data_IF_424184780878
#
_entry.id   IF_424184780878
#
_cell.length_a   1.000
_cell.length_b   1.000
_cell.length_c   1.000
_cell.angle_alpha   90.00
_cell.angle_beta   90.00
_cell.angle_gamma   90.00
#
_symmetry.space_group_name_H-M   'P 1'
#
loop_
_entity.id
_entity.type
_entity.pdbx_description
1 polymer ?
#
# COMPACT_ATOMS: atom_id res chain seq x y z
N UNK A 1 -82.76 36.09 18.05
CA UNK A 1 -82.06 34.95 18.10
C UNK A 1 -81.43 34.36 17.36
N UNK A 2 -80.09 34.37 16.59
CA UNK A 2 -79.60 33.96 15.54
C UNK A 2 -78.58 33.12 15.88
N UNK A 3 -78.81 32.11 15.73
CA UNK A 3 -78.35 30.78 15.28
C UNK A 3 -76.55 30.98 13.94
N UNK A 4 -75.07 31.05 15.06
CA UNK A 4 -74.40 31.15 14.02
C UNK A 4 -74.09 29.55 13.21
N UNK A 5 -73.71 29.20 12.10
CA UNK A 5 -73.37 27.99 11.77
C UNK A 5 -71.57 28.39 11.24
N UNK A 6 -70.85 27.48 12.32
CA UNK A 6 -69.18 27.32 12.47
C UNK A 6 -69.29 26.09 11.10
N UNK A 7 -68.20 26.09 10.39
CA UNK A 7 -67.79 25.46 9.30
C UNK A 7 -66.79 24.61 9.75
N UNK A 8 -66.13 23.86 10.03
CA UNK A 8 -65.05 22.97 10.13
C UNK A 8 -63.69 22.55 8.78
N UNK A 9 -62.91 23.22 8.61
CA UNK A 9 -62.32 23.01 7.61
C UNK A 9 -61.06 22.01 7.73
N UNK A 10 -61.31 20.54 7.12
CA UNK A 10 -60.15 19.20 7.22
C UNK A 10 -59.46 19.78 6.75
N UNK A 11 -57.94 19.88 7.07
CA UNK A 11 -56.87 19.86 6.32
C UNK A 11 -56.52 18.32 5.94
N UNK A 12 -56.21 17.47 4.81
CA UNK A 12 -55.60 16.47 4.37
C UNK A 12 -54.29 16.42 4.30
N UNK A 13 -53.47 15.85 5.84
CA UNK A 13 -51.63 16.25 5.60
C UNK A 13 -51.65 14.87 4.69
N UNK A 14 -50.88 15.50 3.33
CA UNK A 14 -50.03 14.15 2.36
C UNK A 14 -48.96 13.99 2.31
N UNK A 15 -48.26 12.59 2.83
CA UNK A 15 -46.97 12.16 3.53
C UNK A 15 -46.50 11.86 2.53
N UNK A 16 -45.99 12.95 1.70
CA UNK A 16 -44.91 12.73 0.49
C UNK A 16 -43.61 11.62 1.39
N UNK A 17 -43.93 10.05 1.11
CA UNK A 17 -42.69 9.18 1.19
C UNK A 17 -41.04 9.61 0.66
N UNK A 18 -40.11 10.36 1.26
CA UNK A 18 -38.93 10.31 0.89
C UNK A 18 -38.55 8.76 1.26
N UNK A 19 -38.23 8.46 -0.47
CA UNK A 19 -37.57 7.84 -1.05
C UNK A 19 -35.84 8.18 -0.26
N UNK A 20 -35.29 7.75 0.33
CA UNK A 20 -33.58 8.23 0.44
C UNK A 20 -33.13 7.59 -0.24
N UNK A 21 -32.27 8.18 -1.21
CA UNK A 21 -31.62 7.53 -2.60
C UNK A 21 -30.32 6.85 -1.74
N UNK A 22 -30.07 5.43 -1.19
CA UNK A 22 -29.36 4.94 -1.08
C UNK A 22 -28.13 5.37 -1.67
N UNK A 23 -26.82 6.00 -1.45
CA UNK A 23 -25.76 6.08 -2.70
C UNK A 23 -25.27 4.87 -2.95
N UNK A 24 -24.93 5.28 -4.68
CA UNK A 24 -24.57 4.24 -5.19
C UNK A 24 -23.01 4.33 -4.75
N UNK A 25 -22.48 2.87 -3.58
CA UNK A 25 -21.74 2.76 -3.21
C UNK A 25 -20.24 2.90 -4.36
N UNK A 26 -19.26 3.48 -4.15
CA UNK A 26 -18.39 3.79 -5.34
C UNK A 26 -17.71 1.98 -5.26
N UNK A 27 -17.41 1.56 -6.52
CA UNK A 27 -17.01 0.22 -6.39
C UNK A 27 -15.49 0.49 -6.34
N UNK A 28 -15.49 -0.98 -5.57
CA UNK A 28 -13.92 -1.04 -5.25
C UNK A 28 -13.14 -1.92 -6.03
N UNK A 29 -11.83 -1.96 -6.55
CA UNK A 29 -11.37 -2.78 -7.24
C UNK A 29 -9.45 -3.23 -6.57
N UNK A 30 -9.53 -4.26 -6.76
CA UNK A 30 -8.49 -4.95 -6.32
C UNK A 30 -7.21 -5.42 -7.83
N UNK A 31 -6.13 -4.65 -7.82
CA UNK A 31 -4.80 -5.02 -8.89
C UNK A 31 -3.75 -6.02 -8.23
N UNK A 32 -3.65 -7.34 -8.84
CA UNK A 32 -2.73 -8.24 -8.16
C UNK A 32 -1.56 -8.77 -9.13
N UNK A 33 -0.40 -7.89 -8.49
CA UNK A 33 0.77 -8.71 -9.63
C UNK A 33 1.33 -10.08 -9.42
N UNK A 34 1.34 -10.41 -10.72
CA UNK A 34 1.56 -12.10 -10.64
C UNK A 34 3.46 -11.85 -11.30
N UNK A 35 4.19 -12.17 -10.68
CA UNK A 35 5.53 -11.97 -11.73
C UNK A 35 5.75 -13.18 -12.83
N UNK A 36 5.60 -14.55 -12.30
CA UNK A 36 5.28 -15.99 -12.87
C UNK A 36 4.69 -15.74 -14.40
N UNK A 37 3.37 -15.71 -14.30
CA UNK A 37 2.21 -15.49 -15.02
C UNK A 37 2.31 -14.10 -15.78
N UNK A 38 3.53 -13.23 -15.63
CA UNK A 38 3.49 -11.48 -16.59
C UNK A 38 2.45 -11.32 -16.27
N UNK A 39 1.49 -11.00 -15.50
CA UNK A 39 0.36 -10.32 -15.82
C UNK A 39 -0.08 -9.45 -14.30
N UNK A 40 -1.14 -8.90 -14.65
CA UNK A 40 -2.01 -8.23 -13.32
C UNK A 40 -3.69 -8.86 -13.07
N UNK A 41 -4.09 -9.76 -12.43
CA UNK A 41 -5.30 -10.24 -12.04
C UNK A 41 -5.98 -8.63 -11.44
N UNK A 42 -7.27 -9.08 -12.28
CA UNK A 42 -8.33 -7.89 -11.38
C UNK A 42 -8.96 -8.26 -10.73
N UNK A 43 -10.10 -7.50 -9.67
CA UNK A 43 -10.99 -8.07 -9.02
C UNK A 43 -12.00 -7.39 -8.85
N UNK A 44 -13.09 -7.25 -8.92
CA UNK A 44 -14.04 -6.37 -8.24
C UNK A 44 -14.38 -6.86 -6.68
N UNK A 45 -14.13 -5.74 -6.25
CA UNK A 45 -14.27 -6.05 -4.69
C UNK A 45 -15.86 -5.49 -4.55
N UNK A 46 -16.78 -6.52 -3.99
CA UNK A 46 -18.53 -6.09 -3.20
C UNK A 46 -18.11 -5.62 -1.98
N UNK A 47 -18.48 -4.10 -1.80
CA UNK A 47 -17.50 -3.81 -0.26
C UNK A 47 -18.87 -3.99 0.29
N UNK A 48 -19.61 -4.28 0.72
CA UNK A 48 -20.61 -4.87 1.79
C UNK A 48 -20.05 -6.44 2.37
N UNK A 49 -19.76 -7.07 1.66
CA UNK A 49 -19.73 -8.60 1.48
C UNK A 49 -18.06 -8.66 1.63
N UNK A 50 -17.19 -8.33 1.03
CA UNK A 50 -16.09 -8.42 0.98
C UNK A 50 -15.32 -9.87 -0.20
N UNK A 51 -16.62 -10.14 -1.31
CA UNK A 51 -16.67 -10.94 -2.21
C UNK A 51 -15.56 -10.28 -3.44
N UNK A 52 -14.96 -10.74 -3.86
CA UNK A 52 -13.90 -11.11 -4.98
C UNK A 52 -14.32 -11.27 -6.25
N UNK A 53 -14.84 -10.56 -7.37
CA UNK A 53 -15.82 -11.49 -8.27
C UNK A 53 -14.19 -10.84 -9.65
N UNK A 54 -13.46 -12.10 -10.13
CA UNK A 54 -12.48 -11.65 -10.73
C UNK A 54 -13.37 -11.42 -12.13
N UNK A 55 -12.02 -10.32 -13.02
CA UNK A 55 -12.26 -9.41 -13.85
C UNK A 55 -11.77 -10.27 -15.13
N UNK A 56 -10.72 -11.35 -14.99
CA UNK A 56 -9.39 -11.23 -15.55
C UNK A 56 -8.27 -10.16 -15.33
N UNK A 57 -7.09 -11.00 -16.58
CA UNK A 57 -5.91 -10.87 -15.93
C UNK A 57 -5.10 -9.95 -17.59
N UNK A 58 -4.21 -8.67 -16.91
CA UNK A 58 -4.06 -7.40 -17.86
C UNK A 58 -2.44 -8.37 -18.36
N UNK A 59 -1.77 -8.79 -19.32
CA UNK A 59 -0.72 -9.39 -19.24
C UNK A 59 0.35 -7.93 -19.54
N UNK A 60 2.00 -8.13 -19.23
CA UNK A 60 2.67 -6.99 -19.11
C UNK A 60 2.90 -6.96 -20.72
N UNK A 61 3.31 -6.27 -21.61
CA UNK A 61 3.33 -5.64 -23.22
C UNK A 61 4.76 -6.00 -23.22
N UNK A 62 5.16 -6.99 -24.31
CA UNK A 62 6.69 -6.37 -24.97
C UNK A 62 8.07 -6.61 -23.36
N UNK A 63 7.38 -7.56 -22.62
CA UNK A 63 8.56 -8.21 -21.57
C UNK A 63 8.40 -9.69 -20.98
N UNK A 64 9.22 -10.46 -21.64
CA UNK A 64 8.94 -12.21 -21.32
C UNK A 64 9.25 -12.29 -20.22
N UNK A 65 9.88 -11.94 -19.16
CA UNK A 65 9.60 -12.29 -17.86
C UNK A 65 9.95 -10.67 -16.34
N UNK A 66 9.11 -10.39 -16.13
CA UNK A 66 8.88 -9.55 -15.47
C UNK A 66 10.18 -9.11 -14.20
N UNK A 67 10.70 -10.54 -13.84
CA UNK A 67 11.65 -10.55 -12.28
C UNK A 67 10.87 -11.27 -11.53
N UNK A 68 11.77 -11.43 -10.25
CA UNK A 68 11.23 -12.25 -9.09
C UNK A 68 9.87 -11.36 -8.20
N UNK A 69 9.69 -10.07 -8.55
CA UNK A 69 8.43 -9.98 -8.14
C UNK A 69 8.53 -8.60 -8.97
N UNK A 70 6.87 -7.29 -8.81
CA UNK A 70 6.62 -6.57 -9.31
C UNK A 70 5.74 -5.84 -8.90
N UNK A 71 6.67 -4.43 -8.38
CA UNK A 71 5.48 -3.37 -7.61
C UNK A 71 4.61 -2.80 -8.13
N UNK A 72 3.80 -2.74 -7.29
CA UNK A 72 2.28 -1.82 -8.10
C UNK A 72 2.25 -0.41 -7.00
N UNK A 73 1.92 0.74 -8.17
CA UNK A 73 1.78 1.42 -7.69
C UNK A 73 0.50 2.69 -8.11
N UNK A 74 -0.31 3.26 -7.38
CA UNK A 74 -1.94 3.97 -7.97
C UNK A 74 -1.48 5.52 -7.95
N UNK A 75 -1.77 5.80 -9.36
CA UNK A 75 -1.64 7.40 -9.14
C UNK A 75 -2.42 8.24 -8.07
N UNK A 76 -2.02 9.29 -7.66
CA UNK A 76 -3.21 10.15 -6.48
C UNK A 76 -4.37 10.16 -7.12
N UNK A 77 -4.66 10.61 -8.32
CA UNK A 77 -6.04 10.87 -8.77
C UNK A 77 -6.72 9.59 -9.05
N UNK A 78 -5.93 8.43 -8.93
CA UNK A 78 -6.38 7.07 -8.98
C UNK A 78 -6.87 6.72 -10.82
N UNK A 79 -6.29 7.47 -11.53
CA UNK A 79 -6.22 7.20 -12.90
C UNK A 79 -5.20 6.31 -13.26
N UNK A 80 -4.26 6.23 -12.77
CA UNK A 80 -3.21 5.36 -13.31
C UNK A 80 -2.26 4.09 -12.21
N UNK A 81 -2.46 2.69 -13.00
CA UNK A 81 -1.51 2.20 -12.43
C UNK A 81 0.40 1.63 -12.78
N UNK A 82 0.59 1.64 -11.96
CA UNK A 82 2.71 1.70 -12.29
C UNK A 82 2.46 0.42 -11.95
N UNK A 83 3.57 -0.16 -12.60
CA UNK A 83 3.94 -1.57 -12.47
C UNK A 83 5.35 -1.87 -12.68
N UNK A 84 6.62 -2.41 -12.07
CA UNK A 84 7.77 -2.17 -12.01
C UNK A 84 8.04 -3.46 -12.69
N UNK A 85 8.81 -3.54 -13.75
CA UNK A 85 9.46 -4.99 -14.24
C UNK A 85 11.43 -4.66 -14.00
N UNK A 86 11.16 -5.50 -13.16
CA UNK A 86 12.62 -5.91 -12.35
C UNK A 86 13.60 -6.53 -13.33
N UNK A 87 13.08 -6.78 -14.14
CA UNK A 87 14.48 -7.48 -15.31
C UNK A 87 14.36 -6.53 -16.51
N UNK A 88 15.80 -6.62 -17.44
CA UNK A 88 16.23 -5.87 -18.42
C UNK A 88 15.12 -6.20 -19.07
N UNK A 89 14.70 -5.14 -20.26
CA UNK A 89 15.55 -3.74 -19.88
C UNK A 89 14.27 -3.17 -18.76
N UNK A 90 14.97 -2.43 -18.00
CA UNK A 90 14.23 -2.03 -16.46
C UNK A 90 13.09 -0.99 -17.16
N UNK A 91 12.27 -1.22 -17.12
CA UNK A 91 11.16 -0.41 -17.23
C UNK A 91 9.80 -0.29 -16.18
N UNK A 92 9.18 0.46 -15.72
CA UNK A 92 7.70 0.88 -15.32
C UNK A 92 6.75 0.79 -16.56
N UNK A 93 5.97 -0.26 -16.81
CA UNK A 93 4.69 -0.64 -17.54
C UNK A 93 3.53 0.44 -16.74
N UNK A 94 2.98 0.89 -17.62
CA UNK A 94 1.94 2.38 -17.57
C UNK A 94 0.15 1.71 -18.08
N UNK A 95 -0.48 1.91 -16.69
CA UNK A 95 -1.74 1.29 -17.42
C UNK A 95 -2.97 2.68 -16.90
N UNK A 96 -3.81 3.10 -17.81
CA UNK A 96 -5.34 3.29 -17.75
C UNK A 96 -6.19 3.03 -16.64
N UNK A 97 -6.40 3.45 -15.60
CA UNK A 97 -7.84 2.70 -15.10
C UNK A 97 -9.23 2.89 -15.39
N UNK A 98 -9.96 2.68 -15.97
CA UNK A 98 -11.21 2.65 -16.23
C UNK A 98 -12.15 3.24 -14.94
N UNK A 99 -12.58 4.22 -14.73
CA UNK A 99 -13.03 4.44 -13.84
C UNK A 99 -14.59 3.57 -13.29
N UNK A 100 -15.29 3.33 -14.25
CA UNK A 100 -16.72 2.80 -14.22
C UNK A 100 -16.19 1.00 -13.79
N UNK A 101 -15.29 0.68 -14.44
CA UNK A 101 -14.98 -0.70 -14.87
C UNK A 101 -13.91 -1.88 -14.31
N UNK A 102 -12.94 -0.54 -13.76
CA UNK A 102 -11.65 -0.71 -12.82
C UNK A 102 -10.84 -1.68 -13.93
N UNK A 103 -11.30 -2.05 -15.38
CA UNK A 103 -10.47 -2.59 -16.62
C UNK A 103 -8.78 -1.87 -16.66
N UNK A 104 -7.73 -2.20 -16.89
CA UNK A 104 -6.74 -1.37 -17.12
C UNK A 104 -6.13 -1.77 -18.51
N UNK A 105 -5.89 -0.56 -18.61
CA UNK A 105 -5.53 -0.26 -20.49
C UNK A 105 -4.34 -0.09 -20.71
N UNK A 106 -3.20 -0.74 -21.01
CA UNK A 106 -1.90 -0.56 -21.43
C UNK A 106 -1.44 0.64 -22.47
N UNK A 107 -0.60 1.58 -21.73
CA UNK A 107 -0.44 3.06 -22.42
C UNK A 107 0.91 3.40 -22.84
N UNK A 108 1.98 2.37 -22.88
CA UNK A 108 2.94 2.41 -22.32
C UNK A 108 4.17 1.72 -21.74
N UNK A 109 5.19 2.10 -21.63
CA UNK A 109 6.40 1.70 -20.76
C UNK A 109 7.19 3.04 -20.29
N UNK A 110 8.02 3.25 -19.31
CA UNK A 110 9.04 4.20 -18.88
C UNK A 110 10.46 3.69 -18.65
N UNK A 111 11.31 4.15 -18.84
CA UNK A 111 12.65 3.54 -18.44
C UNK A 111 12.88 3.32 -16.80
N UNK A 112 13.04 2.89 -16.19
CA UNK A 112 14.07 2.53 -14.73
C UNK A 112 15.90 2.62 -14.43
N UNK A 113 15.69 3.34 -13.57
CA UNK A 113 17.24 3.50 -13.49
C UNK A 113 18.05 2.09 -13.04
N UNK A 114 17.30 1.23 -12.88
CA UNK A 114 17.35 -0.35 -12.46
C UNK A 114 16.29 -1.59 -12.19
N UNK A 115 16.81 -2.34 -11.42
CA UNK A 115 15.81 -3.37 -10.26
C UNK A 115 15.46 -3.05 -9.73
N UNK A 116 13.85 -2.04 -9.89
CA UNK A 116 13.21 -1.70 -8.75
C UNK A 116 12.36 -2.50 -7.80
N UNK A 117 12.76 -3.19 -6.81
CA UNK A 117 11.73 -3.84 -5.96
C UNK A 117 10.78 -3.16 -4.86
N UNK A 118 10.48 -1.86 -5.09
CA UNK A 118 9.41 -0.93 -4.78
C UNK A 118 9.51 0.33 -5.84
N UNK A 119 8.40 1.06 -5.69
CA UNK A 119 7.51 2.35 -6.52
C UNK A 119 6.58 3.17 -5.91
N UNK A 120 6.94 4.27 -6.05
CA UNK A 120 5.54 4.89 -5.45
C UNK A 120 5.57 6.22 -6.54
N UNK A 121 4.66 7.08 -6.67
CA UNK A 121 4.36 8.55 -6.98
C UNK A 121 3.84 8.89 -6.08
N UNK A 122 4.92 10.21 -6.05
CA UNK A 122 4.91 11.49 -4.86
C UNK A 122 3.30 12.07 -5.13
N UNK A 123 2.96 12.82 -3.95
CA UNK A 123 1.54 13.20 -3.81
C UNK A 123 1.20 14.27 -4.53
N UNK A 124 2.11 14.86 -5.56
CA UNK A 124 1.13 15.79 -6.23
C UNK A 124 1.07 14.36 -8.08
N UNK A 125 1.06 13.52 -7.73
CA UNK A 125 1.34 12.55 -9.08
C UNK A 125 2.66 13.13 -10.50
N UNK A 126 3.18 13.68 -10.38
CA UNK A 126 4.27 14.13 -11.16
C UNK A 126 5.15 13.65 -11.19
N UNK A 127 5.96 12.93 -10.12
CA UNK A 127 7.04 12.16 -9.99
C UNK A 127 7.19 10.99 -9.43
N UNK A 128 7.56 9.56 -10.28
CA UNK A 128 7.87 8.52 -9.55
C UNK A 128 9.02 8.21 -8.56
N UNK A 129 8.78 8.19 -7.36
CA UNK A 129 10.33 7.77 -6.57
C UNK A 129 10.21 6.16 -6.97
N UNK A 130 11.64 5.58 -6.53
CA UNK A 130 11.96 3.94 -6.77
C UNK A 130 13.05 3.52 -5.76
N UNK A 131 13.40 2.76 -5.23
CA UNK A 131 14.21 2.37 -4.52
C UNK A 131 14.88 0.96 -5.48
N UNK A 132 16.46 0.91 -4.94
CA UNK A 132 16.96 -0.60 -6.25
C UNK A 132 17.59 -1.22 -5.17
N UNK A 133 17.40 -2.80 -4.75
CA UNK A 133 17.74 -3.48 -3.86
C UNK A 133 18.98 -3.88 -4.36
N UNK A 134 19.19 -4.68 -4.85
CA UNK A 134 20.86 -5.16 -5.73
C UNK A 134 21.98 -3.15 -6.76
N UNK A 135 21.25 -2.54 -6.63
CA UNK A 135 21.81 -1.31 -6.76
C UNK A 135 22.52 -0.11 -5.87
N UNK A 136 21.68 -0.10 -4.60
CA UNK A 136 22.16 0.39 -3.60
C UNK A 136 21.59 1.73 -3.70
N UNK A 137 20.53 2.06 -4.64
CA UNK A 137 20.22 3.81 -4.73
C UNK A 137 19.04 3.73 -4.73
N UNK A 138 18.81 5.04 -4.86
CA UNK A 138 17.25 5.38 -5.23
C UNK A 138 17.29 6.40 -6.49
N UNK A 139 15.59 6.69 -7.28
CA UNK A 139 15.25 6.90 -8.23
C UNK A 139 14.51 7.82 -8.64
N UNK A 140 14.43 9.04 -9.00
CA UNK A 140 13.06 9.52 -9.41
C UNK A 140 12.88 9.92 -10.89
N UNK A 141 12.14 9.59 -11.20
CA UNK A 141 11.45 9.96 -12.84
C UNK A 141 10.27 10.80 -12.62
N UNK A 142 9.96 11.84 -13.56
CA UNK A 142 9.22 12.54 -13.79
C UNK A 142 7.85 12.06 -14.69
N UNK A 143 6.56 12.06 -14.32
CA UNK A 143 5.43 11.94 -14.82
C UNK A 143 4.69 12.89 -15.36
N UNK A 144 4.37 12.51 -16.48
CA UNK A 144 3.83 13.38 -17.69
C UNK A 144 2.38 13.44 -17.25
N UNK A 145 1.39 14.60 -17.61
CA UNK A 145 0.03 14.40 -17.36
C UNK A 145 -0.89 13.62 -17.97
N UNK A 146 -0.36 12.64 -18.88
CA UNK A 146 -0.70 11.62 -19.81
C UNK A 146 -0.57 10.70 -18.47
N UNK A 147 0.08 10.60 -17.59
CA UNK A 147 0.75 8.99 -16.62
C UNK A 147 1.45 8.85 -17.01
N UNK A 148 2.54 9.19 -18.47
CA UNK A 148 3.81 8.48 -19.08
C UNK A 148 4.99 8.81 -17.86
N UNK A 149 5.91 8.01 -17.94
CA UNK A 149 7.23 8.23 -17.24
C UNK A 149 8.07 8.29 -17.84
N UNK A 150 8.76 9.51 -17.60
CA UNK A 150 10.09 9.44 -18.48
C UNK A 150 11.64 9.30 -18.07
N UNK A 151 12.28 9.42 -18.35
CA UNK A 151 13.36 9.03 -18.21
C UNK A 151 14.21 9.24 -16.03
N UNK A 152 14.85 8.10 -15.46
CA UNK A 152 15.27 9.38 -14.74
C UNK A 152 16.08 10.45 -14.54
N UNK A 153 15.96 11.25 -13.65
CA UNK A 153 15.90 12.74 -13.79
C UNK A 153 16.83 12.62 -12.49
N UNK A 154 16.93 12.15 -11.45
CA UNK A 154 17.72 11.92 -10.31
C UNK A 154 17.97 10.56 -9.92
N UNK A 155 19.06 10.06 -9.40
CA UNK A 155 19.22 8.74 -9.15
C UNK A 155 20.35 9.40 -8.06
N UNK A 156 20.11 8.52 -6.73
CA UNK A 156 20.79 9.06 -5.43
C UNK A 156 21.82 7.68 -5.00
N UNK A 157 23.10 7.50 -4.89
CA UNK A 157 23.15 6.57 -3.86
C UNK A 157 23.19 6.83 -2.04
N UNK A 158 22.85 5.45 -1.55
CA UNK A 158 22.40 5.34 -0.86
C UNK A 158 23.47 4.13 0.30
N UNK A 159 22.78 3.91 1.44
CA UNK A 159 23.46 2.61 1.91
C UNK A 159 22.84 1.28 1.03
N UNK A 160 23.59 0.18 1.62
CA UNK A 160 23.32 -1.32 0.71
C UNK A 160 22.15 -1.35 1.01
N UNK A 161 21.16 -2.35 -0.34
CA UNK A 161 19.94 -2.80 -0.89
C UNK A 161 19.05 -1.72 -0.37
N UNK A 162 18.95 -0.94 -0.84
CA UNK A 162 17.62 0.10 -0.91
C UNK A 162 16.25 -0.66 -1.30
N UNK A 163 15.24 -1.02 -0.13
CA UNK A 163 14.11 -1.89 -0.63
C UNK A 163 13.17 -1.12 -0.43
N UNK A 164 12.83 -0.09 0.17
CA UNK A 164 11.42 0.68 -0.14
C UNK A 164 11.84 2.10 -0.07
N UNK A 165 10.84 3.02 -0.61
CA UNK A 165 11.05 4.75 -0.64
C UNK A 165 9.85 4.85 -0.20
N UNK A 166 9.14 5.44 0.77
CA UNK A 166 8.21 6.65 0.83
C UNK A 166 8.26 8.04 0.85
N UNK A 167 7.20 8.87 0.29
CA UNK A 167 7.10 10.23 1.03
C UNK A 167 6.58 10.46 2.22
N UNK A 168 6.36 11.97 2.99
CA UNK A 168 5.89 12.29 3.82
C UNK A 168 4.26 12.74 3.52
N UNK A 169 3.32 12.41 4.32
CA UNK A 169 2.29 13.07 3.78
C UNK A 169 1.88 14.32 3.54
N UNK A 170 2.65 15.30 3.87
CA UNK A 170 2.81 16.74 3.21
C UNK A 170 3.78 16.69 2.14
N UNK A 171 4.35 15.68 1.31
CA UNK A 171 5.13 15.78 0.37
C UNK A 171 6.47 16.79 0.19
N UNK A 172 7.04 16.56 1.50
CA UNK A 172 8.13 17.61 1.56
C UNK A 172 9.45 16.57 1.90
N UNK A 173 8.99 15.85 2.08
CA UNK A 173 10.41 14.44 2.90
C UNK A 173 10.16 13.04 2.27
N UNK A 174 11.27 12.50 1.98
CA UNK A 174 11.46 10.57 1.47
C UNK A 174 11.99 9.95 2.37
N UNK A 175 11.62 8.98 2.38
CA UNK A 175 12.39 8.03 3.54
C UNK A 175 12.92 6.94 2.87
N UNK A 176 13.92 6.29 2.72
CA UNK A 176 14.62 5.09 2.25
C UNK A 176 14.98 3.83 3.22
N UNK A 177 14.82 2.42 3.02
CA UNK A 177 14.97 1.53 3.90
C UNK A 177 16.34 1.24 3.40
N UNK A 178 17.27 0.75 3.39
CA UNK A 178 18.67 0.13 3.55
C UNK A 178 18.96 -0.81 4.17
N UNK A 179 18.22 -2.18 3.60
CA UNK A 179 17.94 -3.21 4.10
C UNK A 179 19.81 -3.84 4.52
N UNK A 180 20.41 -3.56 3.89
CA UNK A 180 22.12 -4.12 3.88
C UNK A 180 22.80 -3.63 4.74
N UNK A 181 22.00 -1.97 5.10
CA UNK A 181 23.02 -1.28 6.06
C UNK A 181 22.52 -1.16 7.26
N UNK A 182 21.01 -1.43 7.92
CA UNK A 182 20.42 -1.25 8.88
C UNK A 182 20.07 0.49 9.15
N UNK A 183 19.95 0.69 7.92
CA UNK A 183 19.60 2.66 7.90
C UNK A 183 18.23 2.71 7.28
N UNK A 184 17.63 3.65 8.06
CA UNK A 184 16.32 4.59 7.41
C UNK A 184 16.89 5.99 6.87
N UNK A 185 16.87 6.14 5.74
CA UNK A 185 17.58 7.69 4.88
C UNK A 185 16.48 8.22 5.16
N UNK A 186 17.40 9.86 5.45
CA UNK A 186 15.92 10.69 5.29
C UNK A 186 16.12 11.80 4.46
N UNK A 187 15.40 12.28 3.95
CA UNK A 187 15.58 13.10 2.20
C UNK A 187 14.64 14.38 2.64
N UNK A 188 14.75 15.25 2.13
CA UNK A 188 13.88 16.80 1.91
C UNK A 188 13.93 16.40 0.39
N UNK A 189 12.27 16.76 -0.04
CA UNK A 189 11.47 16.73 -1.44
C UNK A 189 11.10 17.84 -1.73
N UNK A 190 11.37 18.03 -2.75
CA UNK A 190 10.89 19.40 -3.31
C UNK A 190 9.90 18.92 -4.44
N UNK A 191 8.61 19.14 -4.00
CA UNK A 191 7.58 18.66 -4.77
C UNK A 191 7.57 19.62 -6.12
N UNK A 192 8.14 20.59 -6.36
CA UNK A 192 8.25 21.73 -7.66
C UNK A 192 8.87 20.76 -8.38
N UNK A 193 10.39 20.42 -8.31
CA UNK A 193 11.15 20.27 -9.11
C UNK A 193 11.78 18.66 -8.62
N UNK A 194 11.32 17.87 -8.43
CA UNK A 194 11.26 16.37 -8.20
C UNK A 194 12.50 16.22 -7.32
N UNK A 195 13.31 16.68 -6.98
CA UNK A 195 14.24 16.87 -6.21
C UNK A 195 14.60 16.35 -4.90
N UNK A 196 15.30 15.07 -5.02
CA UNK A 196 16.18 14.80 -3.40
C UNK A 196 17.04 15.27 -3.06
N UNK A 197 17.27 15.78 -1.81
CA UNK A 197 18.11 16.10 -1.24
C UNK A 197 18.60 15.74 0.39
N UNK A 198 20.04 15.63 0.80
CA UNK A 198 19.94 15.15 2.05
C UNK A 198 19.52 15.88 3.29
N UNK A 199 18.99 15.13 3.96
CA UNK A 199 18.22 15.52 5.51
C UNK A 199 19.23 15.88 6.51
N UNK A 200 19.08 16.40 8.04
CA UNK A 200 20.30 16.69 8.73
C UNK A 200 19.60 15.90 10.06
N UNK A 201 19.68 15.07 10.80
CA UNK A 201 20.55 13.73 9.97
C UNK A 201 20.30 13.35 9.11
N UNK A 202 21.12 12.70 8.35
CA UNK A 202 20.82 11.88 6.82
C UNK A 202 20.23 10.45 6.74
N UNK A 203 20.28 9.86 8.10
CA UNK A 203 19.67 8.41 8.28
C UNK A 203 19.52 8.15 10.17
N UNK A 204 18.11 7.48 10.24
CA UNK A 204 18.06 6.77 11.63
C UNK A 204 19.23 5.44 11.11
N UNK A 205 20.06 5.53 12.49
CA UNK A 205 20.89 3.33 12.46
C UNK A 205 19.94 3.27 13.49
N UNK A 206 19.64 1.62 13.12
CA UNK A 206 18.82 0.62 13.47
C UNK A 206 19.72 -0.41 14.18
N UNK A 207 19.41 -1.07 14.88
CA UNK A 207 19.92 -2.57 15.32
C UNK A 207 20.55 -3.06 14.53
N UNK A 208 21.68 -3.47 14.34
CA UNK A 208 22.34 -4.70 13.61
C UNK A 208 21.78 -5.81 13.28
N UNK A 209 21.52 -5.97 11.94
CA UNK A 209 20.61 -7.25 11.09
C UNK A 209 19.23 -7.05 11.22
N UNK A 210 18.70 -5.76 11.51
CA UNK A 210 16.94 -5.57 11.78
C UNK A 210 16.97 -5.65 10.32
N UNK A 211 17.63 -5.13 9.39
CA UNK A 211 16.77 -5.47 7.80
C UNK A 211 16.14 -4.54 7.28
N UNK A 212 15.88 -3.38 7.42
CA UNK A 212 14.38 -2.72 6.95
C UNK A 212 14.02 -2.88 6.01
N UNK A 213 12.65 -2.85 5.39
CA UNK A 213 12.24 -3.15 4.46
C UNK A 213 11.31 -2.44 4.53
N UNK A 214 9.74 -2.22 4.50
CA UNK A 214 8.98 -1.35 3.98
C UNK A 214 8.59 -0.72 5.29
N UNK A 215 8.20 0.88 4.90
CA UNK A 215 7.68 2.17 5.82
C UNK A 215 6.18 1.79 5.47
N UNK A 216 5.34 2.23 6.29
CA UNK A 216 4.48 3.31 6.09
C UNK A 216 3.72 4.45 7.29
N UNK A 217 3.57 6.06 6.84
CA UNK A 217 3.33 6.43 7.39
C UNK A 217 1.89 5.98 8.54
N UNK A 218 1.70 6.44 9.45
CA UNK A 218 0.52 7.05 10.34
C UNK A 218 -0.92 8.03 9.04
N UNK A 219 -2.23 7.72 9.03
CA UNK A 219 -2.97 8.67 9.00
C UNK A 219 -2.58 10.22 9.08
N UNK A 220 -2.40 10.24 10.67
CA UNK A 220 -2.28 11.58 11.48
C UNK A 220 -0.89 12.35 11.17
N UNK A 221 -0.29 11.64 10.38
CA UNK A 221 1.23 12.29 9.82
C UNK A 221 2.18 12.56 10.91
N UNK A 222 1.92 12.55 12.09
CA UNK A 222 2.80 12.08 13.64
C UNK A 222 3.81 10.72 13.56
N UNK A 223 3.33 9.49 12.65
CA UNK A 223 3.79 8.60 13.24
C UNK A 223 4.24 7.73 11.99
N UNK A 224 5.61 7.35 11.71
CA UNK A 224 6.12 6.39 10.43
C UNK A 224 6.16 4.70 11.64
N UNK A 225 5.87 3.67 10.84
CA UNK A 225 5.96 2.41 11.07
C UNK A 225 6.53 1.66 10.19
N UNK A 226 7.67 0.68 11.00
CA UNK A 226 8.88 0.22 10.10
C UNK A 226 8.19 -1.48 10.21
N UNK A 227 9.03 -2.37 8.95
CA UNK A 227 9.01 -3.90 9.29
C UNK A 227 10.32 -4.31 8.78
N UNK A 228 11.23 -4.46 9.79
CA UNK A 228 12.28 -5.49 9.31
C UNK A 228 12.23 -6.90 9.00
N UNK A 229 12.97 -7.20 8.09
CA UNK A 229 12.95 -8.39 7.12
C UNK A 229 13.59 -9.19 7.90
N UNK A 230 14.60 -8.97 8.59
CA UNK A 230 15.47 -9.94 8.98
C UNK A 230 15.58 -10.49 10.15
N UNK A 231 15.00 -10.00 11.15
CA UNK A 231 14.56 -9.93 12.81
C UNK A 231 13.09 -10.15 12.88
N UNK A 232 12.35 -9.92 11.59
CA UNK A 232 10.79 -9.38 11.62
C UNK A 232 10.27 -8.71 12.28
N UNK A 233 11.02 -7.78 13.31
CA UNK A 233 10.60 -6.57 14.55
C UNK A 233 9.89 -5.73 13.75
N UNK A 234 8.77 -5.11 14.31
CA UNK A 234 8.36 -3.84 14.18
C UNK A 234 8.76 -2.32 14.91
N UNK A 235 9.22 -1.51 14.17
CA UNK A 235 9.84 -0.12 14.65
C UNK A 235 8.44 1.04 14.71
N UNK A 236 8.33 2.06 15.65
CA UNK A 236 7.49 2.81 15.60
C UNK A 236 8.63 4.34 16.17
N UNK A 237 8.30 4.85 14.42
CA UNK A 237 8.79 6.35 14.74
C UNK A 237 8.01 7.47 15.18
N UNK A 238 8.09 8.20 16.08
CA UNK A 238 7.65 9.74 16.08
C UNK A 238 8.73 10.47 15.09
N UNK A 239 7.55 11.20 13.99
CA UNK A 239 7.79 11.98 12.97
C UNK A 239 7.69 13.43 13.14
N UNK A 240 8.73 13.92 13.14
CA UNK A 240 8.46 15.76 13.39
C UNK A 240 8.43 16.35 11.99
N UNK A 241 7.55 17.07 11.79
CA UNK A 241 7.08 16.97 10.27
C UNK A 241 7.12 18.27 10.26
N UNK A 242 7.99 19.43 11.25
CA UNK A 242 8.73 20.51 10.41
C UNK A 242 10.31 20.34 9.61
N UNK A 243 10.82 19.29 10.40
CA UNK A 243 12.40 19.15 10.49
C UNK A 243 12.99 17.18 9.17
N UNK A 244 11.56 17.01 9.43
CA UNK A 244 11.08 15.61 8.80
C UNK A 244 12.21 14.42 9.28
N UNK A 245 12.37 14.48 10.48
CA UNK A 245 13.54 13.72 11.22
C UNK A 245 12.33 12.30 12.05
N UNK A 246 13.13 11.18 12.15
CA UNK A 246 12.38 10.14 12.44
C UNK A 246 12.80 9.77 14.02
N UNK A 247 12.14 9.86 15.27
CA UNK A 247 12.73 9.30 16.75
C UNK A 247 12.31 8.08 16.62
N UNK A 248 13.02 6.54 17.18
CA UNK A 248 12.06 5.59 17.29
C UNK A 248 11.51 5.45 18.98
N UNK A 249 10.62 5.26 19.02
CA UNK A 249 9.33 5.01 20.05
C UNK A 249 9.53 3.60 20.69
N UNK A 250 9.31 2.63 19.74
CA UNK A 250 8.95 1.45 20.17
C UNK A 250 9.68 0.47 19.00
N UNK A 251 9.94 -0.71 19.63
CA UNK A 251 10.29 -1.73 18.96
C UNK A 251 10.07 -3.53 19.52
N UNK A 252 9.47 -3.65 18.40
CA UNK A 252 8.35 -4.98 19.19
C UNK A 252 8.80 -6.14 18.46
N UNK A 253 9.27 -7.40 18.81
CA UNK A 253 9.03 -8.64 17.90
C UNK A 253 7.60 -8.98 17.27
N UNK A 254 7.93 -9.45 16.04
CA UNK A 254 6.67 -10.16 16.01
C UNK A 254 7.02 -11.63 15.80
N UNK A 255 7.11 -12.33 15.72
CA UNK A 255 7.22 -13.76 15.89
C UNK A 255 6.99 -14.56 16.69
N UNK A 256 6.77 -15.50 17.19
CA UNK A 256 6.19 -15.97 18.50
C UNK A 256 7.43 -16.54 19.21
N UNK A 257 7.77 -16.29 20.26
CA UNK A 257 8.93 -15.90 21.34
C UNK A 257 9.95 -17.82 21.53
N UNK A 258 9.24 -18.89 21.08
CA UNK A 258 9.70 -20.12 20.65
C UNK A 258 10.12 -20.07 19.30
N UNK A 259 10.19 -19.52 18.30
CA UNK A 259 10.01 -19.39 16.97
C UNK A 259 11.73 -20.19 16.90
N UNK A 260 12.26 -20.91 15.74
CA UNK A 260 13.47 -21.21 16.13
C UNK A 260 14.23 -21.17 14.20
N UNK A 261 13.12 -20.66 13.43
CA UNK A 261 13.45 -20.38 11.66
C UNK A 261 14.28 -19.15 11.66
N UNK A 262 14.61 -19.03 10.72
CA UNK A 262 15.30 -17.61 9.87
C UNK A 262 13.96 -16.78 9.86
N UNK A 263 13.98 -15.36 10.71
CA UNK A 263 12.89 -14.24 9.91
C UNK A 263 12.83 -13.75 8.66
N UNK A 264 11.16 -13.62 8.14
CA UNK A 264 11.71 -13.20 7.17
C UNK A 264 10.23 -11.90 7.09
N UNK A 265 10.16 -11.09 8.05
CA UNK A 265 9.24 -9.68 7.75
C UNK A 265 9.10 -9.23 5.91
N UNK A 266 7.90 -9.20 5.48
CA UNK A 266 7.46 -8.32 4.31
C UNK A 266 7.43 -7.25 4.33
N UNK A 267 5.60 -7.10 4.63
CA UNK A 267 4.79 -5.80 3.97
C UNK A 267 4.54 -5.03 5.23
N UNK A 268 3.65 -4.19 5.23
CA UNK A 268 2.93 -3.39 6.52
C UNK A 268 2.15 -2.82 5.92
N UNK A 269 0.86 -2.31 6.80
CA UNK A 269 0.22 -1.58 6.21
C UNK A 269 -1.02 -0.93 7.73
N UNK A 270 -0.87 0.02 7.42
CA UNK A 270 -2.30 0.70 8.60
C UNK A 270 -3.58 0.97 7.73
N UNK A 271 -4.53 0.66 8.54
CA UNK A 271 -5.92 0.94 8.33
C UNK A 271 -6.08 2.16 8.37
N UNK A 272 -7.11 2.92 7.37
CA UNK A 272 -7.38 4.38 6.88
C UNK A 272 -7.51 5.26 8.15
N UNK A 273 -8.58 4.53 9.09
CA UNK A 273 -8.45 5.03 10.41
C UNK A 273 -7.50 5.40 11.53
N UNK A 274 -6.59 4.59 11.36
CA UNK A 274 -5.17 4.75 12.12
C UNK A 274 -5.71 3.79 13.33
N UNK A 275 -6.35 3.38 13.25
CA UNK A 275 -6.28 2.14 14.35
C UNK A 275 -5.84 1.10 14.87
N UNK A 276 -5.58 0.45 13.42
CA UNK A 276 -4.56 -1.07 13.28
C UNK A 276 -3.72 -0.94 12.28
N UNK A 277 -2.34 -1.95 12.51
CA UNK A 277 -1.43 -2.11 11.81
C UNK A 277 -1.42 -3.43 11.46
N UNK A 278 -1.05 -3.82 10.57
CA UNK A 278 -0.38 -5.33 10.21
C UNK A 278 0.44 -5.40 9.14
N UNK A 279 0.96 -6.87 9.66
CA UNK A 279 2.35 -6.97 8.76
C UNK A 279 2.34 -8.41 8.40
N UNK A 280 3.53 -8.90 7.02
CA UNK A 280 3.29 -10.51 6.52
C UNK A 280 4.67 -10.91 7.04
N UNK A 281 4.95 -12.14 7.33
CA UNK A 281 5.87 -12.68 8.11
C UNK A 281 5.75 -14.11 6.65
N UNK A 282 7.49 -14.24 5.94
CA UNK A 282 6.93 -15.07 5.06
C UNK A 282 7.29 -16.48 5.32
N UNK A 283 8.27 -16.56 6.39
CA UNK A 283 8.24 -17.94 7.22
C UNK A 283 7.31 -19.05 7.58
N UNK A 284 6.23 -18.07 8.44
CA UNK A 284 5.54 -18.63 9.47
C UNK A 284 4.16 -18.44 8.56
N UNK A 285 4.05 -18.16 7.24
CA UNK A 285 3.09 -17.45 6.24
C UNK A 285 1.94 -16.90 7.79
N UNK A 286 2.10 -16.18 8.10
CA UNK A 286 1.25 -15.30 8.91
C UNK A 286 0.95 -13.65 8.37
N UNK A 287 -0.26 -12.97 8.69
CA UNK A 287 -0.43 -11.47 8.71
C UNK A 287 -0.67 -11.60 10.77
N UNK A 288 -0.07 -10.78 10.98
CA UNK A 288 -0.02 -10.32 12.39
C UNK A 288 -0.25 -8.97 12.41
N UNK A 289 -0.77 -9.09 13.83
CA UNK A 289 -2.08 -7.84 13.53
C UNK A 289 -1.58 -6.37 14.84
N UNK A 290 -1.55 -5.55 15.18
CA UNK A 290 -1.38 -4.82 16.32
C UNK A 290 -2.47 -3.58 16.31
N UNK A 291 -2.89 -3.02 17.55
CA UNK A 291 -3.63 -2.22 18.01
C UNK A 291 -3.03 -0.45 18.00
N UNK A 292 -3.10 0.14 17.58
CA UNK A 292 -2.38 1.59 17.84
C UNK A 292 -3.06 2.72 18.52
N UNK A 293 -2.42 2.97 19.60
CA UNK A 293 -2.72 4.16 20.55
C UNK A 293 -2.79 5.30 20.07
N UNK A 294 -4.14 5.85 19.70
CA UNK A 294 -4.14 7.07 18.83
C UNK A 294 -3.38 7.97 19.46
N UNK A 295 -3.17 8.07 20.72
CA UNK A 295 -2.49 9.55 21.10
C UNK A 295 -0.50 9.36 20.90
N UNK A 296 -0.31 8.51 20.98
CA UNK A 296 1.30 7.34 21.72
C UNK A 296 2.02 7.14 20.29
N UNK A 297 1.11 6.46 19.58
CA UNK A 297 0.87 6.11 18.28
C UNK A 297 1.77 4.66 18.43
N UNK A 298 2.15 3.83 19.62
CA UNK A 298 2.23 3.10 20.14
C UNK A 298 1.57 1.90 19.82
N UNK A 299 2.10 0.66 19.60
CA UNK A 299 1.51 -0.63 18.98
C UNK A 299 1.31 -1.74 20.35
N UNK A 300 0.10 -2.26 20.56
CA UNK A 300 -0.01 -3.43 20.70
C UNK A 300 -0.48 -4.75 20.30
N UNK A 301 0.31 -5.73 20.02
CA UNK A 301 0.11 -7.04 19.57
C UNK A 301 -1.22 -7.45 19.83
N UNK A 302 -1.62 -7.58 18.38
CA UNK A 302 -3.38 -8.95 19.07
C UNK A 302 -3.46 -9.94 18.57
N UNK A 303 -2.30 -10.66 17.68
CA UNK A 303 -2.23 -11.67 17.44
C UNK A 303 -1.90 -12.13 16.03
N UNK A 304 -1.58 -13.21 15.36
CA UNK A 304 -1.85 -13.43 13.85
C UNK A 304 -2.99 -14.62 13.15
N UNK A 305 -2.95 -14.13 12.21
CA UNK A 305 -3.83 -15.54 11.41
C UNK A 305 -2.49 -16.28 10.60
N UNK A 306 -3.18 -17.21 10.04
CA UNK A 306 -2.16 -17.98 8.91
C UNK A 306 -3.18 -17.51 7.48
N UNK A 307 -1.71 -17.60 6.79
CA UNK A 307 -2.23 -17.06 5.25
C UNK A 307 -1.72 -17.88 4.38
N UNK A 308 -1.55 -17.16 3.19
CA UNK A 308 -1.14 -17.75 1.57
C UNK A 308 0.29 -18.13 2.24
N UNK A 309 1.01 -19.36 1.27
CA UNK A 309 2.35 -19.15 1.74
C UNK A 309 3.06 -18.79 1.03
N UNK A 310 4.11 -17.98 1.81
CA UNK A 310 5.20 -17.19 1.70
C UNK A 310 4.65 -15.61 1.36
N UNK A 311 4.01 -15.08 2.20
CA UNK A 311 2.87 -13.74 1.60
C UNK A 311 3.82 -12.43 1.36
N UNK A 312 4.05 -12.27 0.29
CA UNK A 312 4.66 -10.60 0.55
C UNK A 312 4.68 -9.75 0.26
N UNK A 313 3.10 -9.81 0.07
CA UNK A 313 2.36 -8.68 -0.34
C UNK A 313 0.97 -8.81 0.28
N UNK A 314 0.44 -7.76 0.85
CA UNK A 314 -1.06 -7.63 1.42
C UNK A 314 -1.39 -6.21 1.24
N UNK A 315 -2.84 -5.83 1.12
CA UNK A 315 -3.10 -4.60 0.73
C UNK A 315 -4.74 -4.57 1.76
N UNK A 316 -4.94 -3.10 2.20
CA UNK A 316 -6.81 -2.68 2.89
C UNK A 316 -7.26 -1.92 2.48
N UNK A 317 -8.30 -2.44 1.46
CA UNK A 317 -9.14 -1.79 1.11
C UNK A 317 -9.43 -0.47 1.73
N UNK A 318 -9.65 0.37 0.69
CA UNK A 318 -9.59 1.94 0.78
C UNK A 318 -10.56 2.32 2.29
N UNK A 319 -11.71 1.63 2.39
CA UNK A 319 -12.83 1.21 3.88
C UNK A 319 -12.45 1.19 4.78
N UNK A 320 -10.94 -0.09 4.86
CA UNK A 320 -10.61 -0.78 5.84
C UNK A 320 -11.47 -1.21 6.75
N UNK A 321 -12.67 -2.26 6.17
CA UNK A 321 -13.59 -3.40 6.76
C UNK A 321 -12.84 -4.24 5.60
N UNK A 322 -11.62 -4.73 4.64
CA UNK A 322 -11.26 -5.74 3.89
C UNK A 322 -9.71 -5.63 4.12
N UNK A 323 -9.06 -6.95 4.20
CA UNK A 323 -7.64 -7.04 3.84
C UNK A 323 -7.58 -8.21 3.03
N UNK A 324 -6.28 -7.96 1.67
CA UNK A 324 -6.16 -9.41 0.78
C UNK A 324 -4.67 -9.25 0.87
N UNK A 325 -3.92 -10.68 0.74
CA UNK A 325 -2.87 -11.08 1.06
C UNK A 325 -2.65 -12.19 -0.16
N UNK A 326 -1.48 -12.24 -0.61
CA UNK A 326 -1.09 -12.97 -1.33
C UNK A 326 0.37 -13.55 -1.03
N UNK A 327 0.19 -14.93 -1.49
CA UNK A 327 1.73 -15.80 -1.46
C UNK A 327 2.18 -16.11 -2.99
N UNK A 328 3.49 -15.96 -2.62
CA UNK A 328 4.67 -16.16 -3.60
C UNK A 328 4.41 -17.65 -3.96
N UNK A 329 4.26 -18.45 -3.18
CA UNK A 329 3.99 -19.95 -3.49
C UNK A 329 2.52 -20.47 -3.41
N UNK A 330 1.93 -20.07 -3.29
CA UNK A 330 0.39 -19.83 -3.30
C UNK A 330 -0.38 -20.22 -4.80
N UNK A 331 -0.06 -19.29 -5.48
CA UNK A 331 -0.92 -18.73 -6.45
C UNK A 331 -2.27 -18.41 -6.42
N UNK A 332 -2.56 -17.58 -5.10
CA UNK A 332 -3.83 -17.26 -4.55
C UNK A 332 -3.64 -16.14 -3.92
N UNK A 333 -4.55 -15.53 -3.55
CA UNK A 333 -4.81 -14.17 -2.81
C UNK A 333 -6.29 -14.91 -1.97
N UNK A 334 -5.86 -14.52 -0.24
CA UNK A 334 -6.81 -14.51 0.69
C UNK A 334 -7.66 -13.11 1.19
N UNK A 335 -8.89 -13.32 1.22
CA UNK A 335 -9.55 -11.98 1.32
C UNK A 335 -10.02 -12.32 2.73
N UNK A 336 -9.97 -10.89 3.94
CA UNK A 336 -10.11 -11.01 5.37
C UNK A 336 -10.92 -9.60 5.31
N UNK A 337 -11.98 -9.89 6.61
CA UNK A 337 -12.88 -9.12 6.83
C UNK A 337 -12.01 -8.30 8.15
N UNK A 338 -11.71 -7.18 8.35
CA UNK A 338 -11.05 -6.64 9.81
C UNK A 338 -12.71 -6.31 10.58
N UNK A 339 -12.36 -6.95 11.64
CA UNK A 339 -13.66 -6.39 12.72
C UNK A 339 -12.81 -4.88 13.36
N UNK A 340 -13.80 -4.11 12.98
CA UNK A 340 -13.51 -2.59 13.62
C UNK A 340 -13.44 -2.62 14.84
N UNK A 341 -13.62 -3.16 15.85
CA UNK A 341 -13.40 -3.05 17.58
C UNK A 341 -12.22 -3.62 17.88
N UNK A 342 -12.15 -4.79 17.62
CA UNK A 342 -10.88 -5.51 17.73
C UNK A 342 -9.71 -5.55 16.96
N UNK A 343 -9.83 -5.07 15.50
CA UNK A 343 -9.13 -5.78 14.37
C UNK A 343 -8.39 -6.86 14.38
N UNK A 344 -9.30 -7.74 14.56
CA UNK A 344 -9.06 -9.44 14.53
C UNK A 344 -9.44 -9.43 12.99
N UNK A 345 -8.50 -10.34 12.60
CA UNK A 345 -8.73 -10.75 10.97
C UNK A 345 -9.93 -12.01 11.12
N UNK A 346 -10.95 -11.86 10.17
CA UNK A 346 -11.92 -13.03 9.84
C UNK A 346 -11.27 -13.79 8.22
N UNK A 347 -10.60 -14.88 8.42
CA UNK A 347 -11.42 -15.14 6.81
C UNK A 347 -12.32 -15.56 6.46
N UNK A 348 -12.53 -14.73 4.94
CA UNK A 348 -14.02 -14.76 4.20
C UNK A 348 -13.69 -15.95 3.27
N UNK A 349 -12.70 -15.85 2.35
CA UNK A 349 -12.63 -16.53 1.45
C UNK A 349 -10.95 -16.46 0.54
N UNK A 350 -10.56 -17.64 -0.33
CA UNK A 350 -9.90 -17.75 -1.14
C UNK A 350 -9.99 -18.10 -2.41
N UNK A 351 -9.04 -16.88 -3.28
CA UNK A 351 -9.57 -16.74 -4.51
C UNK A 351 -8.17 -17.11 -5.79
N UNK A 352 -8.18 -18.07 -6.29
CA UNK A 352 -7.32 -17.99 -7.44
C UNK A 352 -6.18 -16.64 -8.40
N UNK A 353 -5.26 -16.52 -8.15
CA UNK A 353 -4.53 -15.15 -8.81
C UNK A 353 -4.00 -16.04 -10.11
N UNK A 354 -2.55 -14.91 -10.37
CA UNK A 354 -2.02 -15.57 -11.84
C UNK A 354 -0.68 -16.64 -10.62
N UNK A 355 0.37 -16.77 -11.68
CA UNK A 355 1.53 -17.37 -11.04
C UNK A 355 2.63 -16.29 -10.36
N UNK A 356 2.80 -16.79 -9.12
CA UNK A 356 3.74 -16.13 -8.21
C UNK A 356 3.24 -14.73 -7.80
N UNK A 357 1.93 -14.76 -7.36
CA UNK A 357 1.35 -13.45 -6.84
C UNK A 357 2.03 -12.43 -5.54
N UNK A 358 2.40 -11.26 -5.94
CA UNK A 358 3.62 -10.71 -4.98
C UNK A 358 3.37 -9.41 -4.46
N UNK A 359 2.36 -8.81 -5.52
CA UNK A 359 1.73 -7.06 -4.86
C UNK A 359 0.14 -7.32 -4.93
N UNK A 360 -0.34 -6.56 -3.91
CA UNK A 360 -1.60 -5.94 -3.95
C UNK A 360 -2.02 -4.77 -4.12
N UNK A 361 -3.39 -4.03 -4.68
CA UNK A 361 -3.20 -2.67 -4.67
C UNK A 361 -4.66 -2.63 -4.87
N UNK A 362 -5.25 -1.76 -4.10
CA UNK A 362 -6.86 -1.36 -4.03
C UNK A 362 -6.86 0.11 -4.56
N UNK A 363 -8.34 -0.07 -5.66
CA UNK A 363 -8.25 1.71 -5.66
C UNK A 363 -10.41 1.73 -5.55
N UNK A 364 -10.56 2.63 -4.78
CA UNK A 364 -12.07 3.28 -5.19
C UNK A 364 -12.19 3.88 -6.15
N UNK A 365 -12.86 4.09 -7.17
CA UNK A 365 -12.78 4.92 -8.21
C UNK A 365 -14.70 5.65 -8.42
N UNK A 366 -14.83 6.92 -8.50
CA UNK A 366 -16.37 7.72 -8.64
C UNK A 366 -17.35 6.94 -9.13
#
# INVERSE_FOLDING_TARGET
MDRRYGIALAMLLSSAAFVAAVPAQADSFAYVSNAASNDISVFRLDGTTGTMTPMGAVPFVGVDKPGTSTPLAISPDRRFLYAGVRSQPYQVQIFAIDAATGKLSHLGSGPLADSMPYIVPDRSGKYLLSASYGGDKVAVNPIGPDGKVGPPQQVVATGKNAHSIQLSPDNRFAFATNLGSDRLVQFRFDAATGSLGENDPPSVVLPPKSGPRHIVFHPDARHLYLVDELDAAVAVFAYDTKTGTLTEKQRLPSLPADFKGEPWGADIHTTPDGRFLYISERRTNTIRSFRIDRESGLLTPLGSVATEEQPRGFNIDPTGRFLAAVGEKSDSMTVYRIDGGSGVLTTLARYPAGKQPNWVEFVSVP
#
